data_IF_696878072280
#
_entry.id   IF_696878072280
#
_cell.length_a   1.000
_cell.length_b   1.000
_cell.length_c   1.000
_cell.angle_alpha   90.00
_cell.angle_beta   90.00
_cell.angle_gamma   90.00
#
_symmetry.space_group_name_H-M   'P 1'
#
loop_
_entity.id
_entity.type
_entity.pdbx_description
1 polymer ?
#
# COMPACT_ATOMS: atom_id res chain seq x y z
N UNK A 1 -13.00 -7.85 -9.11
CA UNK A 1 -12.40 -7.40 -10.08
C UNK A 1 -10.75 -6.97 -9.19
N UNK A 2 -10.03 -7.31 -10.17
CA UNK A 2 -8.51 -6.70 -10.10
C UNK A 2 -8.65 -5.46 -10.53
N UNK A 3 -9.41 -4.17 -9.55
CA UNK A 3 -9.25 -2.85 -9.66
C UNK A 3 -9.69 -2.22 -11.19
N UNK A 4 -10.72 -2.90 -11.97
CA UNK A 4 -11.26 -2.40 -12.74
C UNK A 4 -11.04 -1.34 -14.10
N UNK A 5 -9.63 -1.67 -14.61
CA UNK A 5 -8.80 -0.89 -15.20
C UNK A 5 -7.70 0.26 -14.72
N UNK A 6 -6.74 -0.64 -13.58
CA UNK A 6 -5.79 0.28 -13.30
C UNK A 6 -5.11 1.33 -13.86
N UNK A 7 -5.28 2.16 -14.07
CA UNK A 7 -4.67 3.00 -15.09
C UNK A 7 -3.65 4.33 -15.05
N UNK A 8 -2.99 5.13 -15.94
CA UNK A 8 -1.79 5.93 -15.16
C UNK A 8 -2.36 6.91 -14.03
N UNK A 9 -3.72 7.76 -14.21
CA UNK A 9 -3.87 8.60 -13.08
C UNK A 9 -4.32 8.07 -11.89
N UNK A 10 -4.86 6.14 -11.68
CA UNK A 10 -4.50 5.76 -10.24
C UNK A 10 -3.31 5.28 -10.00
N UNK A 11 -2.24 5.52 -10.76
CA UNK A 11 -1.30 4.86 -10.30
C UNK A 11 0.07 6.50 -9.54
N UNK A 12 -0.49 7.12 -10.39
CA UNK A 12 -0.01 9.11 -9.77
C UNK A 12 -0.68 8.98 -9.06
N UNK A 13 -1.80 8.94 -9.01
CA UNK A 13 -2.71 8.96 -7.14
C UNK A 13 -2.03 8.37 -6.15
N UNK A 14 -1.83 6.95 -6.24
CA UNK A 14 -0.87 6.28 -5.44
C UNK A 14 0.14 6.72 -5.17
N UNK A 15 1.14 7.17 -6.55
CA UNK A 15 2.16 7.48 -5.91
C UNK A 15 2.61 8.54 -5.10
N UNK A 16 1.41 9.60 -5.57
CA UNK A 16 1.22 10.94 -4.76
C UNK A 16 0.88 10.39 -3.24
N UNK A 17 0.10 9.90 -2.90
CA UNK A 17 0.10 8.99 -1.47
C UNK A 17 0.67 8.69 -0.36
N UNK A 18 1.52 7.68 -1.51
CA UNK A 18 2.97 6.97 -0.81
C UNK A 18 3.71 7.98 -0.52
N UNK A 19 4.08 8.87 -1.67
CA UNK A 19 5.20 10.30 -1.48
C UNK A 19 4.76 10.90 0.10
N UNK A 20 3.74 11.58 0.24
CA UNK A 20 2.96 11.99 1.40
C UNK A 20 2.88 11.57 2.38
N UNK A 21 2.98 10.03 2.43
CA UNK A 21 3.14 8.97 3.55
C UNK A 21 4.56 9.20 4.18
N UNK A 22 5.60 9.21 3.28
CA UNK A 22 6.78 9.29 3.39
C UNK A 22 7.46 10.21 3.98
N UNK A 23 6.87 11.82 2.94
CA UNK A 23 8.25 12.96 2.86
C UNK A 23 7.33 13.53 3.86
N UNK A 24 6.34 13.69 3.89
CA UNK A 24 4.92 14.92 5.24
C UNK A 24 5.08 13.81 6.40
N UNK A 25 4.59 12.46 6.37
CA UNK A 25 4.00 11.86 7.41
C UNK A 25 5.43 11.26 8.63
N UNK A 26 6.43 10.77 7.82
CA UNK A 26 7.91 10.43 8.24
C UNK A 26 9.00 11.69 7.95
N UNK A 27 9.59 12.00 7.19
CA UNK A 27 10.90 12.67 7.15
C UNK A 27 10.39 14.10 7.53
N UNK A 28 9.53 14.56 7.49
CA UNK A 28 9.17 16.09 7.97
C UNK A 28 8.91 15.94 9.15
N UNK A 29 7.90 15.03 9.90
CA UNK A 29 8.15 14.94 10.97
C UNK A 29 8.90 14.71 12.01
N UNK A 30 9.96 13.40 11.65
CA UNK A 30 10.94 13.13 12.02
C UNK A 30 12.15 14.37 12.90
N UNK A 31 12.34 15.38 11.42
CA UNK A 31 13.12 16.79 11.94
C UNK A 31 12.49 17.63 12.72
N UNK A 32 10.81 17.95 12.60
CA UNK A 32 10.10 18.69 13.33
C UNK A 32 9.98 17.94 15.43
N UNK A 33 10.11 16.64 15.40
CA UNK A 33 10.20 16.33 16.63
C UNK A 33 11.88 16.03 16.86
N UNK A 34 12.40 16.05 16.17
CA UNK A 34 14.09 15.62 16.24
C UNK A 34 14.01 13.82 16.89
N UNK A 35 13.46 13.32 16.32
CA UNK A 35 13.40 12.09 16.02
C UNK A 35 13.29 10.92 15.35
N UNK A 36 14.38 10.08 15.28
CA UNK A 36 14.71 9.13 14.21
C UNK A 36 13.30 8.94 12.88
N UNK A 37 13.52 8.47 12.11
CA UNK A 37 12.95 7.88 11.20
C UNK A 37 12.01 6.77 11.21
N UNK A 38 12.88 5.96 12.33
CA UNK A 38 12.41 4.40 12.74
C UNK A 38 11.23 4.50 14.04
N UNK A 39 11.52 5.62 14.12
CA UNK A 39 10.60 5.81 16.01
C UNK A 39 9.23 6.79 15.48
N UNK A 40 9.71 7.36 14.47
CA UNK A 40 8.22 7.95 13.74
C UNK A 40 7.77 6.56 13.03
N UNK A 41 8.22 5.82 12.07
CA UNK A 41 7.42 4.86 11.71
C UNK A 41 6.81 3.99 12.59
N UNK A 42 7.35 3.64 13.75
CA UNK A 42 7.48 2.70 14.67
C UNK A 42 5.59 3.34 15.55
N UNK A 43 5.73 4.88 16.01
CA UNK A 43 4.72 5.06 16.08
C UNK A 43 3.39 5.27 15.34
N UNK A 44 3.56 5.94 14.06
CA UNK A 44 2.39 6.22 12.99
C UNK A 44 2.11 4.26 13.16
N UNK A 45 2.72 3.48 12.82
CA UNK A 45 2.15 1.82 12.84
C UNK A 45 1.47 1.50 14.00
N UNK A 46 1.38 2.06 15.52
CA UNK A 46 1.00 1.99 16.70
C UNK A 46 -0.41 3.17 16.62
N UNK A 47 -0.38 4.08 16.17
CA UNK A 47 -1.46 4.85 16.11
C UNK A 47 -2.63 4.56 15.36
N UNK A 48 -1.60 3.73 14.01
CA UNK A 48 -2.67 3.29 12.98
C UNK A 48 -3.63 2.22 13.38
N UNK A 49 -2.59 1.35 14.39
CA UNK A 49 -2.86 -0.33 14.83
C UNK A 49 -4.12 0.15 15.69
N UNK A 50 -4.01 1.24 16.77
CA UNK A 50 -5.12 1.81 17.27
C UNK A 50 -6.24 2.26 17.15
N UNK A 51 -6.07 3.33 15.88
CA UNK A 51 -7.30 3.89 15.17
C UNK A 51 -8.21 2.48 14.53
N UNK A 52 -7.55 1.20 14.04
CA UNK A 52 -8.15 0.25 13.83
C UNK A 52 -8.66 -0.57 14.53
N UNK A 53 -8.78 -0.48 15.96
CA UNK A 53 -9.42 -0.95 16.78
C UNK A 53 -10.77 -0.41 16.73
N UNK A 54 -11.13 1.25 17.03
CA UNK A 54 -11.79 1.84 17.27
C UNK A 54 -12.72 2.25 16.01
N UNK A 55 -12.54 1.98 14.95
CA UNK A 55 -13.28 2.38 13.63
C UNK A 55 -14.65 1.53 13.97
N UNK A 56 -14.79 0.75 15.20
CA UNK A 56 -16.24 0.08 15.28
C UNK A 56 -17.20 1.33 15.89
N UNK A 57 -16.60 1.88 15.85
CA UNK A 57 -17.36 3.49 16.51
C UNK A 57 -17.95 4.42 15.12
N UNK A 58 -17.29 4.11 14.05
CA UNK A 58 -18.00 4.94 12.51
C UNK A 58 -18.78 3.88 12.45
N UNK A 59 -19.92 4.43 12.52
CA UNK A 59 -21.75 4.17 12.30
C UNK A 59 -21.99 3.64 10.96
N UNK A 60 -21.75 4.99 10.43
CA UNK A 60 -21.62 4.93 8.64
C UNK A 60 -20.62 3.74 7.80
N UNK A 61 -21.25 2.56 7.42
CA UNK A 61 -20.65 1.23 7.23
C UNK A 61 -19.59 1.67 6.04
N UNK A 62 -20.36 2.30 5.01
CA UNK A 62 -19.45 2.49 3.57
C UNK A 62 -18.52 3.28 3.99
N UNK A 63 -18.29 4.07 4.92
CA UNK A 63 -17.49 5.37 5.49
C UNK A 63 -16.46 4.85 6.42
N UNK A 64 -16.96 3.43 6.96
CA UNK A 64 -16.14 2.93 7.90
C UNK A 64 -14.85 1.33 7.13
N UNK A 65 -15.67 1.01 6.10
CA UNK A 65 -15.27 0.60 5.45
C UNK A 65 -13.89 1.26 4.34
N UNK A 66 -14.23 2.65 3.80
CA UNK A 66 -13.05 3.56 3.30
C UNK A 66 -12.00 3.81 4.24
N UNK A 67 -12.82 4.21 5.39
CA UNK A 67 -11.35 4.49 6.40
C UNK A 67 -10.84 3.16 6.14
N UNK A 68 -11.11 1.80 6.65
CA UNK A 68 -10.27 0.68 7.41
C UNK A 68 -9.64 0.30 5.97
N UNK A 69 -10.42 0.27 4.77
CA UNK A 69 -9.13 -0.21 3.92
C UNK A 69 -7.88 0.85 3.74
N UNK A 70 -8.13 2.43 3.37
CA UNK A 70 -7.20 3.18 3.62
C UNK A 70 -6.04 3.27 4.55
N UNK A 71 -6.39 2.65 5.90
CA UNK A 71 -5.43 2.96 6.96
C UNK A 71 -5.23 1.65 6.64
N UNK A 72 -5.50 0.56 6.63
CA UNK A 72 -4.83 -0.76 6.24
C UNK A 72 -4.00 -0.79 5.46
N UNK A 73 -4.30 0.18 4.28
CA UNK A 73 -3.44 0.28 3.09
C UNK A 73 -2.14 0.79 3.31
N UNK A 74 -1.99 2.06 4.35
CA UNK A 74 -1.11 2.90 4.70
C UNK A 74 -0.26 2.32 5.83
N UNK A 75 -0.76 1.38 6.52
CA UNK A 75 -0.63 0.46 7.45
C UNK A 75 0.43 -0.60 6.85
N UNK A 76 0.35 -1.19 5.75
CA UNK A 76 1.18 -2.22 5.07
C UNK A 76 2.26 -1.70 4.32
N UNK A 77 1.92 0.12 3.68
CA UNK A 77 3.35 0.35 3.27
C UNK A 77 3.87 0.68 3.83
N UNK A 78 3.83 1.38 5.23
CA UNK A 78 4.69 1.02 6.56
C UNK A 78 5.45 0.21 6.98
N UNK A 79 5.34 -0.71 6.31
CA UNK A 79 5.64 -2.62 7.17
C UNK A 79 6.68 -2.30 6.28
N UNK A 80 6.60 -2.28 4.80
CA UNK A 80 7.72 -1.80 3.67
C UNK A 80 8.39 -1.22 3.81
N UNK A 81 8.17 0.01 4.46
CA UNK A 81 8.93 0.99 4.08
C UNK A 81 10.25 0.72 5.93
N UNK A 82 9.51 0.18 6.78
CA UNK A 82 10.00 -0.53 7.80
C UNK A 82 11.08 -1.37 7.48
N UNK A 83 10.51 -2.16 6.83
CA UNK A 83 11.57 -3.25 6.03
C UNK A 83 12.83 -2.67 5.82
N UNK A 84 12.45 -2.23 4.04
CA UNK A 84 13.33 -1.70 3.20
C UNK A 84 14.27 -0.23 3.35
N UNK A 85 14.04 0.22 4.69
CA UNK A 85 14.07 1.78 4.99
C UNK A 85 13.55 2.69 4.25
N UNK A 86 13.59 4.08 5.34
CA UNK A 86 12.37 4.61 4.74
C UNK A 86 13.08 5.91 3.33
N UNK A 87 14.53 5.77 3.23
CA UNK A 87 15.37 6.17 2.17
C UNK A 87 14.89 5.58 0.54
N UNK A 88 14.63 4.46 0.84
CA UNK A 88 14.48 3.68 -0.45
C UNK A 88 13.36 3.42 -0.71
N UNK A 89 12.31 4.71 -0.45
CA UNK A 89 10.57 4.43 -0.75
C UNK A 89 10.54 4.81 -2.18
N UNK A 90 11.19 5.36 -2.73
CA UNK A 90 10.80 5.84 -4.62
C UNK A 90 11.25 4.42 -5.01
N UNK A 91 11.49 3.91 -4.65
CA UNK A 91 11.98 1.93 -5.02
C UNK A 91 10.47 1.02 -4.82
N UNK A 92 10.68 1.66 -3.83
CA UNK A 92 8.96 0.92 -3.03
C UNK A 92 7.73 1.69 -3.80
N UNK A 93 7.56 2.86 -4.10
CA UNK A 93 6.92 3.37 -4.89
C UNK A 93 6.65 2.91 -6.35
N UNK A 94 7.83 2.65 -6.74
CA UNK A 94 7.91 2.53 -8.42
C UNK A 94 7.51 0.36 -8.17
N UNK A 95 8.44 0.05 -7.24
CA UNK A 95 7.97 -1.65 -7.50
C UNK A 95 6.43 -2.06 -7.27
N UNK A 96 5.57 -1.15 -6.50
CA UNK A 96 4.30 -1.27 -6.07
C UNK A 96 3.32 -0.76 -7.04
N UNK A 97 3.36 0.43 -8.07
CA UNK A 97 3.03 0.78 -9.08
C UNK A 97 3.22 -0.54 -10.32
N UNK A 98 4.41 -1.05 -10.62
CA UNK A 98 4.73 -2.06 -11.18
C UNK A 98 4.16 -3.56 -11.10
N UNK A 99 3.91 -3.62 -10.02
CA UNK A 99 3.11 -4.72 -9.05
C UNK A 99 1.65 -4.58 -9.38
N UNK A 100 1.39 -3.28 -9.01
CA UNK A 100 -0.46 -3.23 -9.59
C UNK A 100 -0.62 -3.05 -10.85
N UNK A 101 0.23 -2.68 -11.83
CA UNK A 101 -0.24 -2.65 -13.05
C UNK A 101 0.05 -3.83 -14.03
N UNK A 102 1.01 -4.70 -13.06
CA UNK A 102 1.06 -5.96 -14.05
C UNK A 102 -0.31 -6.99 -13.45
N UNK A 103 -0.88 -6.80 -12.04
CA UNK A 103 -1.88 -7.70 -11.94
C UNK A 103 -3.17 -7.23 -12.75
N UNK A 104 -3.47 -5.51 -12.87
CA UNK A 104 -4.38 -5.51 -13.73
C UNK A 104 -4.40 -6.02 -15.21
N UNK A 105 -3.38 -6.02 -15.67
CA UNK A 105 -2.62 -6.39 -17.09
C UNK A 105 -3.29 -8.10 -17.06
N UNK A 106 -2.47 -8.65 -15.84
CA UNK A 106 -2.44 -10.12 -15.80
C UNK A 106 -3.83 -10.47 -16.16
N UNK A 107 -4.87 -9.96 -15.75
CA UNK A 107 -6.45 -10.21 -15.03
C UNK A 107 -6.65 -10.08 -16.65
N UNK A 108 -7.06 -8.73 -17.23
CA UNK A 108 -7.55 -8.39 -18.03
C UNK A 108 -7.31 -9.07 -19.65
N UNK A 109 -5.51 -9.08 -20.01
CA UNK A 109 -5.52 -9.75 -20.79
C UNK A 109 -5.02 -11.23 -21.41
N UNK A 110 -5.16 -11.94 -20.06
CA UNK A 110 -5.13 -13.47 -20.21
C UNK A 110 -6.06 -14.50 -19.02
N UNK A 111 -6.39 -13.56 -17.98
CA UNK A 111 -6.95 -14.36 -17.26
C UNK A 111 -8.92 -13.90 -17.38
N UNK A 112 -9.08 -13.22 -17.38
CA UNK A 112 -10.72 -12.64 -17.68
C UNK A 112 -11.53 -13.69 -18.38
N UNK A 113 -12.75 -14.34 -18.20
CA UNK A 113 -13.25 -15.53 -18.36
C UNK A 113 -12.58 -17.02 -17.92
N UNK A 114 -11.72 -17.12 -17.64
CA UNK A 114 -10.64 -18.31 -17.46
C UNK A 114 -11.76 -18.93 -15.94
N UNK A 115 -11.54 -20.16 -16.07
CA UNK A 115 -11.74 -21.12 -14.70
C UNK A 115 -10.61 -20.70 -13.66
N UNK A 116 -11.03 -20.55 -12.37
CA UNK A 116 -10.01 -20.58 -11.41
C UNK A 116 -9.28 -19.14 -11.79
N UNK A 117 -9.50 -18.09 -12.37
CA UNK A 117 -8.57 -16.72 -12.39
C UNK A 117 -8.21 -16.44 -11.06
N UNK A 118 -9.09 -15.96 -10.68
CA UNK A 118 -8.67 -15.61 -9.10
C UNK A 118 -7.16 -15.91 -8.54
N UNK A 119 -7.58 -17.75 -8.50
CA UNK A 119 -6.62 -18.21 -7.76
C UNK A 119 -5.16 -18.86 -8.74
N UNK A 120 -5.41 -18.29 -9.99
CA UNK A 120 -3.94 -18.41 -10.81
C UNK A 120 -3.64 -16.75 -11.15
N UNK A 121 -4.05 -15.69 -10.87
CA UNK A 121 -3.71 -14.27 -10.64
C UNK A 121 -2.78 -14.29 -9.12
N UNK A 122 -3.36 -15.05 -8.28
CA UNK A 122 -2.82 -14.68 -6.64
C UNK A 122 -1.28 -15.44 -7.07
N UNK A 123 -1.38 -16.70 -7.98
CA UNK A 123 -0.34 -17.50 -7.96
C UNK A 123 0.69 -16.49 -8.72
N UNK A 124 0.33 -16.04 -9.98
CA UNK A 124 1.33 -14.92 -10.50
C UNK A 124 1.67 -13.96 -9.67
N UNK A 125 1.17 -12.87 -8.79
CA UNK A 125 1.43 -12.27 -8.17
C UNK A 125 2.33 -12.62 -7.09
N UNK A 126 2.32 -13.70 -6.32
CA UNK A 126 2.80 -14.14 -5.32
C UNK A 126 4.47 -14.57 -6.24
N UNK A 127 4.52 -15.12 -6.98
CA UNK A 127 5.77 -15.26 -8.19
C UNK A 127 6.79 -13.89 -8.24
N UNK A 128 5.34 -12.85 -8.40
CA UNK A 128 6.04 -11.32 -8.64
C UNK A 128 6.75 -10.93 -7.02
N UNK A 129 6.47 -10.69 -6.33
CA UNK A 129 6.30 -9.75 -5.16
C UNK A 129 7.98 -11.08 -4.54
N UNK A 130 8.21 -12.27 -4.51
CA UNK A 130 9.26 -13.05 -4.32
C UNK A 130 10.69 -12.40 -5.01
N UNK A 131 10.54 -12.20 -5.76
CA UNK A 131 11.20 -11.90 -7.01
C UNK A 131 12.19 -10.42 -6.70
N UNK A 132 11.19 -9.62 -5.98
CA UNK A 132 11.65 -8.63 -5.37
C UNK A 132 12.14 -8.48 -4.10
N UNK A 133 12.30 -9.11 -3.88
CA UNK A 133 12.91 -9.62 -2.12
C UNK A 133 14.64 -10.30 -1.81
N UNK A 134 14.99 -10.90 -3.14
CA UNK A 134 16.36 -11.08 -3.03
C UNK A 134 16.97 -9.44 -4.05
#
# INVERSE_FOLDING_TARGET
MPVCGFNQEMLEGLSGFYKGLVEHGILERSRKKKQTTETMINKELEDMGDFLRETHRIKDQEIKDLTEALTKHAFAYYKFVQKKGADNYKEIIQFLNNYYFSMDNKYYSELEGEPEAMKKLAIYLNELAVKNTD
#
